data_IF_502564488607
#
_entry.id   IF_502564488607
#
_cell.length_a   1.000
_cell.length_b   1.000
_cell.length_c   1.000
_cell.angle_alpha   90.00
_cell.angle_beta   90.00
_cell.angle_gamma   90.00
#
_symmetry.space_group_name_H-M   'P 1'
#
loop_
_entity.id
_entity.type
_entity.pdbx_description
1 polymer ?
#
# COMPACT_ATOMS: atom_id res chain seq x y z
N UNK A 1 15.11 -14.49 25.66
CA UNK A 1 13.51 -13.88 25.26
C UNK A 1 13.47 -13.56 23.65
N UNK A 2 13.02 -14.89 22.77
CA UNK A 2 12.57 -14.70 21.70
C UNK A 2 11.46 -14.08 21.24
N UNK A 3 11.97 -12.61 20.77
CA UNK A 3 10.75 -11.92 19.78
C UNK A 3 9.85 -13.08 19.05
N UNK A 4 8.82 -13.79 19.28
CA UNK A 4 8.19 -14.05 18.47
C UNK A 4 7.30 -12.77 18.06
N UNK A 5 7.61 -12.10 17.13
CA UNK A 5 6.82 -11.54 16.39
C UNK A 5 5.98 -12.06 15.22
N UNK A 6 4.64 -12.22 15.38
CA UNK A 6 4.14 -13.05 14.60
C UNK A 6 4.46 -12.06 13.15
N UNK A 7 4.69 -13.13 12.19
CA UNK A 7 5.21 -12.75 10.69
C UNK A 7 3.71 -12.57 10.28
N UNK A 8 4.27 -11.13 9.86
CA UNK A 8 3.00 -10.53 9.00
C UNK A 8 2.48 -11.75 7.56
N UNK A 9 0.97 -11.59 7.60
CA UNK A 9 1.14 -12.65 6.57
C UNK A 9 0.20 -11.62 5.46
N UNK A 10 0.86 -11.49 4.06
CA UNK A 10 0.89 -10.87 2.83
C UNK A 10 -0.20 -11.25 2.44
N UNK A 11 -0.39 -12.28 2.46
CA UNK A 11 -1.83 -13.20 1.33
C UNK A 11 -2.78 -12.94 1.99
N UNK A 12 -3.20 -13.38 3.47
CA UNK A 12 -4.14 -12.42 4.35
C UNK A 12 -4.78 -10.87 4.35
N UNK A 13 -3.60 -10.56 4.36
CA UNK A 13 -3.95 -8.79 3.96
C UNK A 13 -4.26 -8.30 2.87
N UNK A 14 -4.14 -8.70 1.62
CA UNK A 14 -4.29 -8.53 0.17
C UNK A 14 -5.55 -9.30 -0.07
N UNK A 15 -6.20 -10.26 1.13
CA UNK A 15 -7.42 -10.86 0.83
C UNK A 15 -8.22 -9.85 1.28
N UNK A 16 -8.48 -9.39 2.52
CA UNK A 16 -8.98 -8.49 2.95
C UNK A 16 -8.97 -7.07 2.38
N UNK A 17 -8.05 -6.47 1.30
CA UNK A 17 -7.89 -5.70 0.39
C UNK A 17 -8.93 -5.97 -0.41
N UNK A 18 -8.81 -6.60 -1.21
CA UNK A 18 -10.04 -7.42 -2.65
C UNK A 18 -10.92 -6.99 -1.81
N UNK A 19 -11.62 -8.18 -0.82
CA UNK A 19 -13.14 -7.87 -0.23
C UNK A 19 -13.45 -6.58 -0.04
N UNK A 20 -12.55 -5.44 -0.02
CA UNK A 20 -12.70 -4.16 -0.27
C UNK A 20 -13.75 -3.72 -1.23
N UNK A 21 -12.90 -4.37 -2.28
CA UNK A 21 -13.74 -4.17 -3.63
C UNK A 21 -13.57 -2.49 -3.99
N UNK A 22 -12.41 -2.11 -3.89
CA UNK A 22 -11.83 -0.65 -3.94
C UNK A 22 -10.78 -0.98 -5.56
N UNK A 23 -11.74 -0.18 -6.68
CA UNK A 23 -11.15 -0.26 -7.95
C UNK A 23 -10.08 0.90 -7.79
N UNK A 24 -9.00 1.36 -8.01
CA UNK A 24 -8.14 2.08 -8.52
C UNK A 24 -8.18 3.28 -9.74
N UNK A 25 -8.62 2.40 -10.84
CA UNK A 25 -9.55 3.22 -12.31
C UNK A 25 -10.49 3.84 -11.76
N UNK A 26 -11.44 3.14 -11.41
CA UNK A 26 -12.78 3.89 -11.08
C UNK A 26 -12.46 5.24 -10.30
N UNK A 27 -11.29 5.29 -9.39
CA UNK A 27 -11.12 6.17 -8.07
C UNK A 27 -10.11 7.71 -9.09
N UNK A 28 -9.24 7.34 -10.19
CA UNK A 28 -8.83 7.90 -11.04
C UNK A 28 -9.83 8.52 -11.81
N UNK A 29 -10.95 8.02 -12.48
CA UNK A 29 -11.90 8.99 -13.15
C UNK A 29 -12.44 9.32 -12.51
N UNK A 30 -12.97 9.35 -11.10
CA UNK A 30 -13.49 9.94 -10.14
C UNK A 30 -12.92 11.46 -10.05
N UNK A 31 -11.72 11.25 -9.60
CA UNK A 31 -10.51 12.64 -9.64
C UNK A 31 -10.73 13.42 -11.10
N UNK A 32 -10.72 12.52 -12.23
CA UNK A 32 -10.54 13.51 -13.16
C UNK A 32 -12.16 13.88 -13.54
N UNK A 33 -13.44 13.65 -13.12
CA UNK A 33 -14.46 14.25 -13.01
C UNK A 33 -14.44 15.70 -12.20
N UNK A 34 -14.04 15.45 -11.30
CA UNK A 34 -14.08 16.28 -10.00
C UNK A 34 -13.77 18.08 -10.35
N UNK A 35 -14.26 18.70 -9.36
CA UNK A 35 -13.48 20.19 -9.05
C UNK A 35 -12.13 20.51 -8.43
N UNK A 36 -12.29 21.32 -7.81
CA UNK A 36 -11.04 22.07 -7.06
C UNK A 36 -10.86 20.94 -5.99
N UNK A 37 -11.74 20.33 -5.42
CA UNK A 37 -11.64 19.56 -3.98
C UNK A 37 -10.92 18.32 -4.11
N UNK A 38 -10.36 17.76 -5.87
CA UNK A 38 -9.95 16.57 -6.16
C UNK A 38 -8.16 16.91 -6.16
N UNK A 39 -7.94 18.36 -5.69
CA UNK A 39 -6.91 18.62 -5.32
C UNK A 39 -6.33 18.14 -4.19
N UNK A 40 -5.47 17.71 -3.44
CA UNK A 40 -4.84 17.91 -2.19
C UNK A 40 -3.65 18.29 -1.87
N UNK A 41 -2.74 18.38 -0.49
CA UNK A 41 -1.59 18.82 -0.40
C UNK A 41 -0.71 18.35 -1.70
N UNK A 42 0.74 18.77 -1.70
CA UNK A 42 1.63 18.28 -2.32
C UNK A 42 2.24 17.19 -1.53
N UNK A 43 3.01 15.71 -2.37
CA UNK A 43 3.60 14.87 -1.86
C UNK A 43 4.82 15.28 -0.92
N UNK A 44 5.73 16.11 -1.16
CA UNK A 44 5.99 16.80 -0.42
C UNK A 44 5.84 17.37 1.20
N UNK A 45 4.76 18.20 1.40
CA UNK A 45 3.90 18.19 2.57
C UNK A 45 3.67 16.75 3.18
N UNK A 46 3.02 16.14 2.74
CA UNK A 46 2.26 14.81 3.24
C UNK A 46 4.23 13.32 3.77
N UNK A 47 4.95 13.36 2.93
CA UNK A 47 6.44 12.87 3.34
C UNK A 47 6.93 13.62 4.17
N UNK A 48 6.85 15.30 4.15
CA UNK A 48 7.61 15.81 5.54
C UNK A 48 6.56 15.36 7.22
N UNK A 49 5.49 14.98 7.10
CA UNK A 49 4.48 14.67 7.74
C UNK A 49 4.89 13.18 8.34
N UNK A 50 5.19 12.26 7.34
CA UNK A 50 5.49 10.89 7.44
C UNK A 50 6.65 10.97 8.32
N UNK A 51 7.60 11.60 8.32
CA UNK A 51 8.89 11.83 8.73
C UNK A 51 9.19 11.99 10.16
N UNK A 52 7.74 13.12 10.54
CA UNK A 52 7.50 13.42 12.15
C UNK A 52 7.18 12.66 12.96
N UNK A 53 6.31 11.21 12.36
CA UNK A 53 5.67 10.16 12.98
C UNK A 53 6.24 10.20 14.87
N UNK A 54 5.81 10.11 15.48
CA UNK A 54 5.78 9.98 17.06
C UNK A 54 5.99 9.16 17.59
N UNK A 55 7.58 8.37 17.74
CA UNK A 55 7.55 7.22 17.89
C UNK A 55 6.69 6.20 18.87
N UNK A 56 5.76 6.58 19.25
CA UNK A 56 4.48 5.63 20.18
C UNK A 56 3.81 5.39 19.10
N UNK A 57 3.38 6.14 17.94
CA UNK A 57 2.21 5.85 16.92
C UNK A 57 2.71 3.97 16.01
N UNK A 58 4.06 4.01 16.39
CA UNK A 58 5.21 2.10 16.10
C UNK A 58 4.87 1.41 17.21
N UNK A 59 4.54 1.34 18.19
CA UNK A 59 4.16 0.61 19.23
C UNK A 59 3.46 -0.55 19.23
N UNK A 60 3.49 -1.54 19.85
CA UNK A 60 1.92 -2.60 19.59
C UNK A 60 1.03 -1.66 20.21
N UNK A 61 0.64 -1.22 21.57
CA UNK A 61 -0.41 -1.27 22.46
C UNK A 61 -1.46 -0.48 21.88
N UNK A 62 -1.71 0.24 20.10
CA UNK A 62 -2.43 0.84 20.43
C UNK A 62 -3.70 0.05 19.37
N UNK A 63 -4.59 0.74 19.71
CA UNK A 63 -5.97 -0.24 19.21
C UNK A 63 -6.35 0.88 18.17
N UNK A 64 -6.25 0.26 16.59
CA UNK A 64 -6.70 1.46 15.71
C UNK A 64 -7.55 2.10 15.63
N UNK A 65 -8.39 1.11 16.04
CA UNK A 65 -10.40 1.79 16.39
C UNK A 65 -10.52 2.98 17.62
N UNK A 66 -9.82 3.12 18.45
CA UNK A 66 -9.60 3.96 19.74
C UNK A 66 -9.33 4.91 18.92
N UNK A 67 -8.23 4.66 18.30
CA UNK A 67 -6.95 6.32 17.62
C UNK A 67 -7.75 6.76 16.33
N UNK A 68 -8.91 5.67 15.48
CA UNK A 68 -9.42 6.40 14.00
C UNK A 68 -10.69 7.33 15.24
N UNK A 69 -11.75 6.65 15.90
CA UNK A 69 -12.18 7.58 16.96
C UNK A 69 -11.59 8.96 17.57
N UNK A 70 -10.37 9.09 17.99
CA UNK A 70 -10.11 10.36 18.47
C UNK A 70 -9.48 11.34 17.26
N UNK A 71 -9.19 10.59 16.22
CA UNK A 71 -8.18 11.46 14.76
C UNK A 71 -9.57 11.86 14.33
N UNK A 72 -10.51 11.25 13.85
CA UNK A 72 -11.67 11.42 12.69
C UNK A 72 -13.20 11.72 13.36
N UNK A 73 -12.54 11.56 14.14
CA UNK A 73 -14.64 11.68 15.48
C UNK A 73 -15.35 11.09 14.91
N UNK A 74 -16.65 12.01 14.86
CA UNK A 74 -17.86 11.02 14.90
C UNK A 74 -18.60 11.55 13.83
N UNK A 75 -18.41 11.50 12.41
CA UNK A 75 -18.63 11.84 11.34
C UNK A 75 -19.46 11.38 10.51
N UNK A 76 -20.04 11.35 9.43
CA UNK A 76 -20.96 9.92 8.73
C UNK A 76 -20.45 8.70 7.79
N UNK A 77 -18.62 8.93 8.04
CA UNK A 77 -17.85 7.79 7.21
C UNK A 77 -17.64 7.08 8.47
N UNK A 78 -18.18 6.80 9.60
CA UNK A 78 -17.68 6.26 10.75
C UNK A 78 -18.00 4.38 10.69
N UNK A 79 -19.02 4.35 9.68
CA UNK A 79 -19.31 3.03 9.05
C UNK A 79 -17.85 2.07 8.42
N UNK A 80 -17.87 2.70 7.63
CA UNK A 80 -16.78 2.42 6.83
C UNK A 80 -15.07 2.56 7.58
N UNK A 81 -14.83 3.39 7.90
CA UNK A 81 -13.82 3.27 9.02
C UNK A 81 -13.71 2.84 10.05
N UNK A 82 -14.65 2.87 11.00
CA UNK A 82 -14.60 1.91 11.84
C UNK A 82 -14.85 0.49 11.72
N UNK A 83 -15.37 -0.16 10.88
CA UNK A 83 -15.29 -1.45 10.19
C UNK A 83 -13.49 -1.68 9.79
N UNK A 84 -13.05 -0.99 8.90
CA UNK A 84 -11.71 -1.14 8.77
C UNK A 84 -11.01 -1.44 9.77
N UNK A 85 -10.95 -0.35 11.14
CA UNK A 85 -10.24 -0.10 12.39
C UNK A 85 -10.37 -1.58 12.98
N UNK A 86 -11.53 -1.99 13.26
CA UNK A 86 -12.12 -3.25 13.74
C UNK A 86 -11.43 -4.56 13.24
N UNK A 87 -11.34 -4.41 11.77
CA UNK A 87 -10.72 -5.69 11.03
C UNK A 87 -8.93 -5.62 11.33
N UNK A 88 -8.59 -4.56 11.09
CA UNK A 88 -7.38 -4.38 11.47
C UNK A 88 -6.70 -4.83 13.02
N UNK A 89 -8.01 -4.33 14.12
CA UNK A 89 -7.58 -4.73 15.56
C UNK A 89 -7.60 -6.30 15.62
N UNK A 90 -8.59 -6.74 15.03
CA UNK A 90 -9.31 -8.58 15.07
C UNK A 90 -8.17 -9.57 14.49
N UNK A 91 -7.31 -8.46 13.32
CA UNK A 91 -6.42 -9.49 12.65
C UNK A 91 -5.12 -9.46 13.49
N UNK A 92 -4.79 -8.93 14.30
CA UNK A 92 -3.63 -8.59 15.13
C UNK A 92 -2.43 -8.72 14.73
N UNK A 93 -2.29 -8.15 13.32
CA UNK A 93 -0.86 -7.92 12.37
C UNK A 93 -0.37 -6.40 12.98
N UNK A 94 0.77 -7.10 13.21
CA UNK A 94 1.79 -5.61 13.74
C UNK A 94 1.93 -4.61 12.47
N UNK A 95 2.10 -5.10 11.35
CA UNK A 95 2.40 -4.48 10.12
C UNK A 95 1.34 -3.62 9.86
N UNK A 96 0.08 -4.40 9.47
CA UNK A 96 -1.55 -3.34 9.23
C UNK A 96 -1.81 -2.42 10.69
N UNK A 97 -1.58 -2.60 11.68
CA UNK A 97 -1.50 -2.04 12.81
C UNK A 97 -1.14 -0.85 12.62
N UNK A 98 0.81 -0.58 12.46
CA UNK A 98 1.68 -0.05 12.11
C UNK A 98 0.94 0.88 11.42
N UNK A 99 0.47 0.78 9.98
CA UNK A 99 0.36 1.26 8.72
C UNK A 99 -0.40 1.81 8.62
N UNK A 100 -1.59 1.74 9.68
CA UNK A 100 -3.11 2.14 9.70
C UNK A 100 -2.76 3.49 10.76
N UNK A 101 -1.79 3.53 11.79
CA UNK A 101 -1.62 4.07 12.80
C UNK A 101 -0.97 5.26 11.75
N UNK A 102 -0.32 5.37 10.74
CA UNK A 102 0.55 5.94 10.00
C UNK A 102 -0.59 6.70 8.98
N UNK A 103 -1.43 6.11 8.44
CA UNK A 103 -2.66 6.51 7.73
C UNK A 103 -3.02 7.75 8.48
N UNK A 104 -3.65 6.98 10.22
CA UNK A 104 -4.26 8.38 10.78
C UNK A 104 -3.43 9.41 11.25
N UNK A 105 -1.58 9.68 11.32
CA UNK A 105 -1.17 10.44 11.67
C UNK A 105 -1.51 11.49 10.83
N UNK A 106 -1.58 10.88 9.65
CA UNK A 106 -1.80 12.43 8.44
C UNK A 106 -2.76 13.32 9.14
N UNK A 107 -3.82 12.71 8.76
CA UNK A 107 -5.16 13.66 9.67
C UNK A 107 -5.07 14.00 10.63
N UNK A 108 -4.30 13.31 11.76
CA UNK A 108 -3.97 14.11 13.16
C UNK A 108 -2.96 15.06 13.50
N UNK A 109 -2.04 15.21 12.37
CA UNK A 109 -0.95 16.08 12.48
C UNK A 109 -1.35 17.22 11.99
N UNK A 110 -2.77 17.37 11.35
CA UNK A 110 -3.34 18.28 10.64
C UNK A 110 -3.17 19.72 12.27
N UNK A 111 -3.37 19.04 13.75
CA UNK A 111 -3.79 19.98 14.75
C UNK A 111 -2.67 19.85 15.70
N UNK A 112 -1.78 18.92 15.55
CA UNK A 112 0.08 18.97 16.25
C UNK A 112 0.75 19.83 15.44
N UNK A 113 1.10 19.69 14.04
CA UNK A 113 2.27 20.91 13.34
C UNK A 113 0.93 21.88 12.16
N UNK A 114 -0.28 21.68 12.20
CA UNK A 114 -1.00 22.93 11.78
C UNK A 114 -1.47 22.35 9.92
N UNK A 115 -2.61 22.95 9.16
CA UNK A 115 -3.22 22.79 8.31
C UNK A 115 -2.03 22.41 7.40
N UNK A 116 -2.20 21.73 6.18
CA UNK A 116 -1.71 21.44 4.85
C UNK A 116 -1.57 22.87 3.91
N UNK A 117 -1.43 22.95 2.48
CA UNK A 117 -1.79 24.28 1.83
C UNK A 117 -2.97 23.88 1.26
N UNK A 118 -3.36 22.77 1.09
CA UNK A 118 -4.81 22.27 0.62
C UNK A 118 -5.37 21.23 2.06
N UNK A 119 -6.61 21.27 2.04
CA UNK A 119 -7.59 20.76 2.65
C UNK A 119 -7.50 19.48 2.38
N UNK A 120 -7.38 18.08 3.50
CA UNK A 120 -7.61 16.92 3.18
C UNK A 120 -9.13 16.30 3.03
N UNK A 121 -9.15 15.56 2.13
CA UNK A 121 -10.74 14.49 2.05
C UNK A 121 -11.00 13.81 3.58
N UNK A 122 -11.59 14.08 3.85
CA UNK A 122 -12.54 13.16 5.25
C UNK A 122 -13.70 12.18 4.79
N UNK A 123 -14.36 12.72 3.77
CA UNK A 123 -15.15 11.42 3.03
C UNK A 123 -14.47 10.26 2.69
N UNK A 124 -13.70 9.63 2.57
CA UNK A 124 -13.18 9.01 1.77
C UNK A 124 -11.92 8.11 2.59
N UNK A 125 -12.00 8.33 3.98
CA UNK A 125 -11.00 8.29 5.02
C UNK A 125 -10.89 6.44 5.09
N UNK A 126 -12.01 5.88 4.90
CA UNK A 126 -11.68 4.40 4.94
C UNK A 126 -11.37 3.94 4.16
N UNK A 127 -11.16 4.14 2.96
CA UNK A 127 -10.31 3.72 1.74
C UNK A 127 -9.17 4.20 1.70
N UNK A 128 -8.61 4.99 2.41
CA UNK A 128 -7.04 5.76 2.75
C UNK A 128 -6.68 4.54 3.57
N UNK A 129 -7.56 4.35 4.80
CA UNK A 129 -7.24 3.70 6.29
C UNK A 129 -7.05 2.02 5.54
N UNK A 130 -7.50 1.55 4.81
CA UNK A 130 -7.52 0.10 4.11
C UNK A 130 -6.38 -0.23 3.18
N UNK A 131 -6.12 0.76 2.35
CA UNK A 131 -5.13 0.96 1.39
C UNK A 131 -3.49 0.55 2.41
N UNK A 132 -3.86 1.46 3.29
CA UNK A 132 -2.13 1.49 4.25
C UNK A 132 -2.45 0.09 5.39
N UNK A 133 -3.39 -0.25 5.89
CA UNK A 133 -3.64 -1.44 6.61
C UNK A 133 -3.54 -2.34 6.21
N UNK A 134 -3.91 -2.67 4.72
CA UNK A 134 -4.17 -4.11 4.07
C UNK A 134 -3.26 -4.28 2.50
N UNK A 135 -3.26 -3.78 2.27
CA UNK A 135 -2.66 -3.34 0.43
C UNK A 135 -1.28 -2.94 0.60
N UNK A 136 -0.79 -1.69 1.19
CA UNK A 136 0.50 -1.33 1.68
C UNK A 136 1.51 -2.30 2.41
N UNK A 137 0.72 -2.28 3.63
CA UNK A 137 0.94 -3.20 4.92
C UNK A 137 1.71 -4.57 4.27
N UNK A 138 1.05 -5.34 3.31
CA UNK A 138 1.53 -6.33 2.45
C UNK A 138 3.07 -6.46 1.70
N UNK A 139 3.17 -5.21 1.37
CA UNK A 139 4.34 -5.45 0.15
C UNK A 139 5.30 -4.06 1.31
N UNK A 140 4.96 -3.53 2.09
CA UNK A 140 6.18 -2.70 2.74
C UNK A 140 6.13 -2.40 3.86
N UNK A 141 7.62 -2.78 4.37
CA UNK A 141 7.83 -2.57 5.50
C UNK A 141 7.52 -1.72 6.71
N UNK A 142 6.64 -1.09 7.47
CA UNK A 142 6.36 0.25 7.91
C UNK A 142 7.44 0.87 8.67
N UNK A 143 8.65 0.25 8.85
CA UNK A 143 9.80 1.06 9.13
C UNK A 143 10.87 1.50 8.58
N UNK A 144 10.66 0.98 7.37
CA UNK A 144 10.81 1.56 5.66
C UNK A 144 10.50 2.69 5.05
N UNK A 145 9.18 2.96 5.45
CA UNK A 145 8.25 4.07 5.38
C UNK A 145 8.49 5.09 6.25
N UNK A 146 9.45 5.02 7.06
CA UNK A 146 9.87 6.26 8.28
C UNK A 146 11.51 6.20 7.51
N UNK A 147 12.51 5.81 7.32
CA UNK A 147 13.48 5.37 6.79
C UNK A 147 13.96 5.88 5.57
N UNK A 148 13.09 5.62 4.71
CA UNK A 148 13.22 5.35 2.95
C UNK A 148 12.11 6.50 2.25
N UNK A 149 12.72 7.76 1.82
CA UNK A 149 11.97 8.59 1.35
C UNK A 149 11.24 8.14 -0.03
N UNK A 150 11.73 7.24 -0.70
CA UNK A 150 10.76 6.49 -1.87
C UNK A 150 9.66 5.99 -1.19
N UNK A 151 9.84 5.27 -0.26
CA UNK A 151 8.39 5.00 0.41
C UNK A 151 7.72 6.02 1.18
N UNK A 152 8.41 6.64 1.98
CA UNK A 152 7.46 8.29 2.30
C UNK A 152 6.11 8.80 0.67
N UNK A 153 7.48 8.67 -0.30
CA UNK A 153 6.33 9.33 -1.45
C UNK A 153 5.56 8.35 -1.90
N UNK A 154 6.03 6.79 -1.68
CA UNK A 154 4.41 5.71 -2.24
C UNK A 154 3.45 6.03 -1.70
N UNK A 155 3.40 6.31 -0.71
CA UNK A 155 2.23 6.31 1.12
C UNK A 155 1.75 7.58 0.65
N UNK A 156 2.45 8.72 0.20
CA UNK A 156 2.04 9.94 0.24
C UNK A 156 1.24 9.83 -0.99
N UNK A 157 1.47 9.74 -2.18
CA UNK A 157 0.70 9.37 -3.05
C UNK A 157 -0.34 7.92 -3.32
N UNK A 158 -0.11 6.97 -2.52
CA UNK A 158 -1.31 6.10 -1.75
C UNK A 158 -2.28 6.86 -1.23
N UNK A 159 -2.12 7.30 -0.18
CA UNK A 159 -3.38 8.25 0.39
C UNK A 159 -4.06 9.05 -0.03
N UNK A 160 -3.55 9.82 -0.95
CA UNK A 160 -3.73 10.71 -1.95
C UNK A 160 -4.94 10.21 -2.60
N UNK A 161 -4.52 9.25 -3.33
CA UNK A 161 -5.10 8.66 -4.30
C UNK A 161 -6.36 7.93 -3.67
N UNK A 162 -6.32 7.04 -2.55
CA UNK A 162 -7.35 6.51 -1.75
C UNK A 162 -8.34 7.99 -1.22
N UNK A 163 -7.89 8.58 -0.73
CA UNK A 163 -8.47 9.53 -0.07
C UNK A 163 -9.22 10.48 -1.20
N UNK A 164 -9.35 9.69 -2.77
CA UNK A 164 -10.03 10.94 -3.83
C UNK A 164 -9.36 12.19 -4.30
N UNK A 165 -7.90 12.02 -3.66
CA UNK A 165 -7.05 13.23 -4.39
C UNK A 165 -6.03 13.02 -5.06
N UNK A 166 -5.64 14.10 -6.17
CA UNK A 166 -3.79 14.43 -6.55
C UNK A 166 -3.22 15.24 -6.08
N UNK A 167 -1.97 15.14 -5.81
CA UNK A 167 -0.99 16.34 -5.60
C UNK A 167 -1.37 17.68 -6.38
N UNK A 168 -1.38 18.91 -5.86
CA UNK A 168 -1.91 19.95 -6.09
C UNK A 168 -1.64 20.75 -7.11
N UNK A 169 -0.13 20.73 -7.46
CA UNK A 169 0.57 21.41 -8.94
C UNK A 169 0.73 19.86 -10.15
N UNK A 170 0.21 18.67 -9.62
CA UNK A 170 0.46 17.66 -10.68
C UNK A 170 -0.71 17.70 -11.42
N UNK A 171 -0.68 17.33 -12.51
CA UNK A 171 -2.16 16.86 -13.39
C UNK A 171 -2.17 15.37 -13.40
N UNK A 172 -3.29 15.06 -13.70
CA UNK A 172 -3.71 13.58 -13.37
C UNK A 172 -2.61 12.42 -14.33
N UNK A 173 -2.71 12.95 -15.26
CA UNK A 173 -1.21 11.82 -16.30
C UNK A 173 -0.10 12.02 -15.51
N UNK A 174 0.61 12.92 -14.57
CA UNK A 174 1.33 12.80 -13.79
C UNK A 174 1.49 12.52 -12.69
N UNK A 175 0.25 12.95 -11.87
CA UNK A 175 -0.17 12.15 -10.69
C UNK A 175 -0.43 10.34 -11.04
N UNK A 176 -0.90 9.75 -12.03
CA UNK A 176 -0.80 8.27 -12.24
C UNK A 176 0.13 7.81 -12.62
N UNK A 177 1.00 8.28 -13.55
CA UNK A 177 2.21 7.79 -14.17
C UNK A 177 3.38 7.97 -12.51
N UNK A 178 3.47 8.91 -11.91
CA UNK A 178 4.07 8.68 -10.37
C UNK A 178 3.58 7.64 -9.66
N UNK A 179 2.70 7.62 -9.28
CA UNK A 179 2.22 6.29 -8.58
C UNK A 179 2.90 5.13 -9.05
N UNK A 180 2.19 5.34 -10.53
CA UNK A 180 2.50 3.60 -11.05
C UNK A 180 4.25 3.59 -11.10
N UNK A 181 5.12 4.46 -11.39
CA UNK A 181 6.50 3.85 -10.92
C UNK A 181 7.22 3.89 -9.46
N UNK A 182 6.05 3.86 -8.73
CA UNK A 182 6.34 3.83 -6.91
C UNK A 182 5.79 2.59 -6.77
N UNK A 183 4.84 2.42 -7.04
CA UNK A 183 3.70 1.19 -6.27
C UNK A 183 4.62 -0.41 -6.66
N UNK A 184 4.74 -0.68 -5.22
CA UNK A 184 5.52 -1.92 -5.11
C UNK A 184 4.46 -2.76 -5.52
N UNK A 185 3.13 -2.62 -5.16
CA UNK A 185 1.84 -4.15 -5.23
C UNK A 185 2.23 -4.54 -6.73
N UNK A 186 2.32 -3.44 -7.52
CA UNK A 186 2.51 -3.53 -9.16
C UNK A 186 3.90 -4.12 -9.36
N UNK A 187 5.25 -3.53 -8.57
CA UNK A 187 6.77 -3.92 -8.99
C UNK A 187 6.74 -5.40 -8.80
N UNK A 188 6.18 -6.16 -7.47
CA UNK A 188 6.51 -6.86 -6.45
C UNK A 188 5.52 -8.09 -7.90
N UNK A 189 4.39 -8.02 -8.37
CA UNK A 189 3.63 -8.59 -9.29
C UNK A 189 4.39 -8.89 -10.63
N UNK A 190 4.69 -7.84 -11.01
CA UNK A 190 5.53 -7.44 -12.08
C UNK A 190 7.00 -8.61 -12.16
N UNK A 191 7.30 -8.52 -11.15
CA UNK A 191 8.93 -9.15 -10.72
C UNK A 191 8.27 -10.99 -10.97
N UNK A 192 7.16 -11.42 -10.27
CA UNK A 192 6.91 -12.51 -9.90
C UNK A 192 6.57 -13.23 -10.77
N UNK A 193 5.65 -12.51 -12.00
CA UNK A 193 5.17 -13.08 -13.54
C UNK A 193 6.73 -13.28 -13.83
N UNK A 194 7.50 -12.37 -14.04
CA UNK A 194 9.24 -12.53 -14.76
C UNK A 194 9.86 -13.80 -14.17
N UNK A 195 9.74 -13.92 -12.86
CA UNK A 195 10.33 -15.10 -12.50
C UNK A 195 9.32 -16.90 -12.95
N UNK A 196 8.58 -16.47 -13.10
CA UNK A 196 7.47 -17.64 -13.87
C UNK A 196 7.45 -18.04 -15.10
N UNK A 197 8.12 -16.55 -15.73
CA UNK A 197 8.43 -17.05 -17.08
C UNK A 197 9.66 -17.50 -17.53
N UNK A 198 10.80 -17.36 -16.36
CA UNK A 198 12.33 -17.68 -16.68
C UNK A 198 12.16 -19.00 -16.40
N UNK A 199 11.76 -19.22 -15.17
CA UNK A 199 11.46 -21.16 -15.25
C UNK A 199 10.91 -22.10 -15.97
N UNK A 200 10.00 -21.33 -16.25
CA UNK A 200 8.86 -22.13 -17.95
C UNK A 200 10.55 -22.20 -19.20
N UNK A 201 10.86 -21.35 -18.93
CA UNK A 201 12.04 -21.44 -20.58
C UNK A 201 13.31 -22.03 -19.64
N UNK A 202 13.60 -21.99 -18.73
CA UNK A 202 14.80 -22.82 -18.25
C UNK A 202 14.23 -24.23 -18.13
N UNK A 203 12.81 -24.55 -17.57
CA UNK A 203 12.52 -26.07 -18.28
C UNK A 203 12.17 -27.03 -19.23
N UNK A 204 11.59 -25.45 -20.04
CA UNK A 204 12.01 -26.51 -21.81
C UNK A 204 13.08 -26.52 -22.17
N UNK A 205 14.07 -25.57 -21.94
CA UNK A 205 15.63 -25.75 -22.46
C UNK A 205 16.51 -26.80 -21.93
N UNK A 206 16.10 -27.41 -20.35
CA UNK A 206 16.32 -28.87 -19.97
C UNK A 206 15.61 -29.79 -20.52
N UNK A 207 14.55 -29.78 -20.95
CA UNK A 207 13.55 -30.75 -22.07
C UNK A 207 14.58 -31.34 -23.11
N UNK A 208 14.52 -29.97 -24.18
CA UNK A 208 15.01 -30.17 -25.51
C UNK A 208 16.58 -30.87 -25.30
N UNK A 209 17.65 -29.95 -24.22
CA UNK A 209 18.77 -30.85 -23.84
C UNK A 209 18.69 -32.30 -23.22
N UNK A 210 17.75 -32.89 -22.90
CA UNK A 210 17.89 -33.85 -22.55
C UNK A 210 17.16 -35.49 -23.49
N UNK A 211 16.34 -34.08 -24.50
CA UNK A 211 15.94 -34.96 -26.12
C UNK A 211 17.33 -34.79 -26.53
N UNK A 212 18.28 -34.26 -26.68
CA UNK A 212 18.80 -34.20 -27.97
C UNK A 212 19.77 -35.42 -27.45
N UNK A 213 20.41 -35.32 -25.98
CA UNK A 213 20.98 -36.33 -25.62
C UNK A 213 20.64 -37.89 -25.44
N UNK A 214 19.47 -38.26 -25.61
CA UNK A 214 18.69 -39.73 -26.13
C UNK A 214 18.76 -39.76 -27.29
N UNK A 215 18.48 -38.68 -28.12
CA UNK A 215 18.59 -39.21 -29.63
C UNK A 215 20.07 -39.35 -30.09
N UNK A 216 21.04 -38.39 -29.57
CA UNK A 216 22.16 -39.05 -29.61
C UNK A 216 23.12 -39.99 -29.52
N UNK A 217 22.19 -41.00 -28.08
CA UNK A 217 22.68 -42.18 -27.61
C UNK A 217 22.20 -43.03 -28.45
N UNK A 218 20.75 -42.61 -28.68
CA UNK A 218 20.05 -43.79 -29.87
C UNK A 218 20.92 -43.83 -31.36
N UNK A 219 21.54 -42.95 -31.79
CA UNK A 219 22.20 -42.57 -32.61
C UNK A 219 23.80 -43.39 -33.16
N UNK A 220 24.12 -43.14 -32.01
CA UNK A 220 25.31 -43.88 -31.73
C UNK A 220 25.84 -45.35 -31.14
N UNK A 221 24.12 -45.77 -30.41
CA UNK A 221 24.48 -46.90 -30.25
C UNK A 221 24.24 -47.99 -30.73
N UNK A 222 23.83 -47.72 -32.18
CA UNK A 222 23.01 -48.58 -33.13
C UNK A 222 24.14 -48.94 -34.40
N UNK A 223 25.67 -48.40 -34.48
CA UNK A 223 26.69 -48.90 -34.72
C UNK A 223 27.27 -49.89 -34.10
#
# INVERSE_FOLDING_TARGET
MTDDHAATDPENLLRLWAECGYDAEQVWAEIGRGDDRVRGPEVNELTARLSTVPGWFLTDPIRVRALAGDVLGDGDNRRDVGEIARLTDELDDPAARTMAGLCLWLWASEEVIGPYSRALRRDLCGRALAAFAFRLAAVVPARDLIGLAERREEAARTFLLWSGQRPGSEDMVTAHSLLDARDSLTRNAYLAEALVQQEHRLAVARRLAEARAREATARYGAE
#
